data_IF_340120843385
#
_entry.id   IF_340120843385
#
_cell.length_a   1.000
_cell.length_b   1.000
_cell.length_c   1.000
_cell.angle_alpha   90.00
_cell.angle_beta   90.00
_cell.angle_gamma   90.00
#
_symmetry.space_group_name_H-M   'P 1'
#
loop_
_entity.id
_entity.type
_entity.pdbx_description
1 polymer ?
#
# COMPACT_ATOMS: atom_id res chain seq x y z
N UNK A 1 -44.55 51.12 15.73
CA UNK A 1 -44.11 49.65 16.18
C UNK A 1 -43.21 49.64 15.25
N UNK A 2 -41.87 49.25 16.17
CA UNK A 2 -40.91 48.74 15.07
C UNK A 2 -40.29 47.43 15.24
N UNK A 3 -40.82 46.62 13.97
CA UNK A 3 -40.80 45.68 14.00
C UNK A 3 -39.09 45.27 14.13
N UNK A 4 -38.41 44.07 15.66
CA UNK A 4 -37.30 43.76 15.72
C UNK A 4 -37.14 42.71 14.82
N UNK A 5 -36.80 42.48 13.80
CA UNK A 5 -36.36 41.43 13.34
C UNK A 5 -35.42 40.47 13.67
N UNK A 6 -35.37 39.57 14.66
CA UNK A 6 -34.26 38.84 15.16
C UNK A 6 -33.76 37.54 13.96
N UNK A 7 -32.38 38.30 13.59
CA UNK A 7 -31.96 37.31 12.60
C UNK A 7 -31.75 35.35 13.02
N UNK A 8 -32.49 34.87 12.88
CA UNK A 8 -31.64 33.04 13.78
C UNK A 8 -30.49 32.84 12.75
N UNK A 9 -29.28 32.65 13.26
CA UNK A 9 -28.33 32.52 12.31
C UNK A 9 -28.11 31.29 12.79
N UNK A 10 -28.76 30.15 12.00
CA UNK A 10 -28.29 28.79 12.07
C UNK A 10 -26.91 28.14 11.60
N UNK A 11 -26.32 28.23 13.14
CA UNK A 11 -24.81 27.90 12.57
C UNK A 11 -25.03 26.41 12.45
N UNK A 12 -24.66 25.72 11.34
CA UNK A 12 -24.68 24.44 10.65
C UNK A 12 -23.08 24.06 10.88
N UNK A 13 -23.35 23.12 12.07
CA UNK A 13 -22.18 22.61 12.78
C UNK A 13 -22.15 21.41 11.50
N UNK A 14 -21.08 20.90 10.77
CA UNK A 14 -20.60 20.65 9.95
C UNK A 14 -19.67 19.37 11.11
N UNK A 15 -20.17 18.69 11.59
CA UNK A 15 -19.54 17.34 12.22
C UNK A 15 -18.98 16.46 11.01
N UNK A 16 -17.78 16.82 10.86
CA UNK A 16 -16.92 15.78 9.74
C UNK A 16 -16.54 14.91 10.39
N UNK A 17 -17.76 14.01 9.75
CA UNK A 17 -17.33 12.21 10.15
C UNK A 17 -15.92 11.78 10.01
N UNK A 18 -14.97 11.10 10.65
CA UNK A 18 -14.15 10.70 10.18
C UNK A 18 -13.97 9.48 10.30
N UNK A 19 -14.29 9.10 8.96
CA UNK A 19 -14.60 7.26 8.36
C UNK A 19 -13.01 6.89 8.86
N UNK A 20 -13.37 6.27 10.08
CA UNK A 20 -12.57 5.08 10.44
C UNK A 20 -12.43 4.20 9.73
N UNK A 21 -11.42 3.73 9.08
CA UNK A 21 -11.68 2.68 7.68
C UNK A 21 -11.31 1.40 8.89
N UNK A 22 -12.75 0.78 8.89
CA UNK A 22 -12.93 -0.21 10.51
C UNK A 22 -12.44 -1.63 9.26
N UNK A 23 -11.30 -1.67 8.51
CA UNK A 23 -11.26 -2.89 7.93
C UNK A 23 -10.02 -3.86 8.63
N UNK A 24 -10.55 -4.76 9.08
CA UNK A 24 -8.91 -5.81 9.89
C UNK A 24 -7.65 -5.10 9.47
N UNK A 25 -6.70 -5.08 10.29
CA UNK A 25 -5.44 -5.29 9.90
C UNK A 25 -4.85 -6.40 9.78
N UNK A 26 -4.65 -7.13 8.61
CA UNK A 26 -3.73 -8.17 8.27
C UNK A 26 -2.67 -8.41 8.86
N UNK A 27 -1.45 -7.32 9.37
CA UNK A 27 -0.31 -7.88 9.43
C UNK A 27 -0.10 -6.28 10.83
N UNK A 28 -0.61 -5.95 10.98
CA UNK A 28 -0.73 -4.94 12.29
C UNK A 28 0.32 -3.72 11.92
N UNK A 29 0.93 -3.99 10.80
CA UNK A 29 1.53 -2.27 10.55
C UNK A 29 0.58 -1.71 9.20
N UNK A 30 0.55 -0.55 9.37
CA UNK A 30 -0.72 0.19 8.50
C UNK A 30 0.11 0.34 7.33
N UNK A 31 1.11 0.45 7.10
CA UNK A 31 1.77 0.52 5.51
C UNK A 31 1.79 -0.70 4.70
N UNK A 32 1.74 -1.77 5.35
CA UNK A 32 1.78 -3.44 4.69
C UNK A 32 0.33 -3.61 4.59
N UNK A 33 -0.31 -3.21 5.67
CA UNK A 33 -2.32 -3.35 5.23
C UNK A 33 -2.36 -2.70 3.77
N UNK A 34 -2.37 -1.30 3.85
CA UNK A 34 -2.71 -0.15 3.16
C UNK A 34 -2.04 -0.95 1.49
N UNK A 35 -0.61 -1.46 1.31
CA UNK A 35 0.05 -2.00 0.53
C UNK A 35 -0.63 -3.24 0.17
N UNK A 36 -1.38 -3.54 0.66
CA UNK A 36 -1.21 -5.66 0.18
C UNK A 36 -2.62 -5.49 -0.27
N UNK A 37 -3.91 -4.14 0.13
CA UNK A 37 -5.17 -4.09 -0.19
C UNK A 37 -4.86 -3.66 -1.59
N UNK A 38 -3.79 -3.19 -2.11
CA UNK A 38 -3.62 -3.04 -3.53
C UNK A 38 -3.54 -3.81 -4.35
N UNK A 39 -1.75 -4.99 -3.26
CA UNK A 39 -1.48 -5.69 -4.46
C UNK A 39 -2.20 -6.83 -4.44
N UNK A 40 -3.49 -7.32 -3.47
CA UNK A 40 -4.08 -8.65 -3.24
C UNK A 40 -5.19 -8.60 -4.97
N UNK A 41 -5.91 -7.79 -5.16
CA UNK A 41 -6.80 -7.55 -6.41
C UNK A 41 -5.85 -8.02 -7.37
N UNK A 42 -4.66 -7.21 -7.87
CA UNK A 42 -3.82 -7.51 -8.73
C UNK A 42 -3.19 -8.75 -8.97
N UNK A 43 -2.73 -9.54 -7.56
CA UNK A 43 -2.51 -10.45 -7.86
C UNK A 43 -3.47 -11.89 -7.95
N UNK A 44 -4.47 -11.67 -7.49
CA UNK A 44 -5.76 -13.14 -7.69
C UNK A 44 -6.91 -12.41 -8.38
N UNK A 45 -7.00 -11.61 -9.03
CA UNK A 45 -7.86 -10.99 -9.98
C UNK A 45 -7.38 -10.44 -11.27
N UNK A 46 -6.11 -9.62 -10.92
CA UNK A 46 -6.06 -9.08 -12.62
C UNK A 46 -5.13 -10.01 -13.48
N UNK A 47 -3.83 -10.40 -12.54
CA UNK A 47 -2.78 -11.41 -12.84
C UNK A 47 -3.22 -12.68 -14.23
N UNK A 48 -4.27 -13.73 -13.04
CA UNK A 48 -4.42 -14.50 -13.65
C UNK A 48 -5.49 -14.51 -15.31
N UNK A 49 -5.90 -13.33 -14.99
CA UNK A 49 -6.50 -12.90 -16.45
C UNK A 49 -5.92 -12.33 -17.40
N UNK A 50 -4.41 -12.48 -16.98
CA UNK A 50 -3.87 -11.39 -18.36
C UNK A 50 -4.11 -9.99 -18.19
N UNK A 51 -4.83 -9.16 -17.42
CA UNK A 51 -5.53 -8.23 -17.47
C UNK A 51 -4.04 -6.53 -17.02
N UNK A 52 -3.21 -6.80 -18.27
CA UNK A 52 -2.00 -5.85 -17.85
C UNK A 52 -2.65 -4.61 -17.74
N UNK A 53 -3.63 -4.40 -18.29
CA UNK A 53 -4.04 -2.60 -18.21
C UNK A 53 -4.55 -2.21 -17.21
N UNK A 54 -4.91 -3.11 -16.17
CA UNK A 54 -5.69 -3.09 -14.93
C UNK A 54 -4.20 -2.57 -13.86
N UNK A 55 -3.03 -3.69 -13.90
CA UNK A 55 -2.31 -3.57 -13.89
C UNK A 55 -0.86 -2.50 -13.69
N UNK A 56 -1.13 -2.41 -15.11
CA UNK A 56 -0.12 -1.11 -15.52
C UNK A 56 -0.95 0.48 -14.97
N UNK A 57 -2.21 0.14 -14.52
CA UNK A 57 -3.26 1.49 -14.21
C UNK A 57 -3.04 1.75 -12.93
N UNK A 58 -2.53 0.65 -12.21
CA UNK A 58 -2.67 1.23 -10.71
C UNK A 58 -1.48 1.15 -10.27
N UNK A 59 0.15 0.47 -11.27
CA UNK A 59 1.65 0.10 -10.71
C UNK A 59 1.94 1.82 -9.85
N UNK A 60 1.44 2.49 -10.08
CA UNK A 60 1.50 4.39 -9.56
C UNK A 60 1.41 4.32 -8.09
N UNK A 61 -0.14 3.90 -8.12
CA UNK A 61 0.05 3.86 -6.28
C UNK A 61 -0.10 2.77 -5.52
N UNK A 62 0.45 1.42 -6.39
CA UNK A 62 1.38 0.35 -5.80
C UNK A 62 2.85 0.54 -5.10
N UNK A 63 3.33 1.22 -6.25
CA UNK A 63 4.58 1.85 -5.90
C UNK A 63 4.93 2.72 -4.95
N UNK A 64 3.97 3.60 -4.74
CA UNK A 64 3.80 5.05 -3.85
C UNK A 64 3.52 4.22 -2.13
N UNK A 65 2.87 2.95 -2.62
CA UNK A 65 2.50 2.33 -1.33
C UNK A 65 3.69 1.77 -0.94
N UNK A 66 4.45 0.98 -1.92
CA UNK A 66 5.82 0.23 -1.16
C UNK A 66 7.08 0.97 -1.06
N UNK A 67 7.06 2.39 -1.69
CA UNK A 67 7.69 3.45 -0.90
C UNK A 67 7.91 4.07 0.72
N UNK A 68 6.26 4.07 0.77
CA UNK A 68 5.90 4.03 2.61
C UNK A 68 6.28 2.75 3.03
N UNK A 69 6.47 1.57 2.30
CA UNK A 69 6.97 0.62 3.28
C UNK A 69 8.64 0.26 3.33
N UNK A 70 9.41 1.21 2.78
CA UNK A 70 10.80 1.04 2.39
C UNK A 70 11.13 2.18 3.20
N UNK A 71 10.24 3.46 3.58
CA UNK A 71 10.72 4.11 4.07
C UNK A 71 10.57 4.16 5.99
N UNK A 72 9.71 3.20 6.20
CA UNK A 72 9.47 2.56 7.61
C UNK A 72 10.52 1.90 7.79
N UNK A 73 11.41 1.04 7.36
CA UNK A 73 12.65 0.25 7.50
C UNK A 73 11.95 -1.05 8.38
N UNK A 74 13.07 -1.11 9.53
CA UNK A 74 12.79 -2.22 9.78
C UNK A 74 11.84 -2.09 11.36
N UNK A 75 10.33 -2.69 11.33
CA UNK A 75 9.77 -2.33 12.61
C UNK A 75 10.21 -2.53 13.74
N UNK A 76 9.72 -1.52 14.99
CA UNK A 76 9.66 -1.63 16.21
C UNK A 76 9.65 -3.12 16.85
N UNK A 77 10.30 -3.74 17.43
CA UNK A 77 9.81 -5.26 17.84
C UNK A 77 10.17 -6.60 16.90
N UNK A 78 11.13 -5.89 15.81
CA UNK A 78 11.70 -7.11 15.19
C UNK A 78 12.72 -7.39 16.00
N UNK A 79 12.69 -9.14 16.02
CA UNK A 79 14.24 -9.28 17.38
C UNK A 79 14.88 -9.19 16.28
N UNK A 80 16.39 -8.96 17.09
CA UNK A 80 17.49 -9.14 16.70
C UNK A 80 18.26 -9.37 15.80
N UNK A 81 17.95 -10.83 15.69
CA UNK A 81 18.48 -11.91 14.93
C UNK A 81 17.75 -11.79 13.36
N UNK A 82 16.45 -11.27 13.10
CA UNK A 82 15.99 -10.91 12.10
C UNK A 82 16.03 -9.78 11.23
N UNK A 83 16.85 -8.85 12.03
CA UNK A 83 17.13 -7.25 11.49
C UNK A 83 17.98 -7.17 10.19
N UNK A 84 18.79 -7.78 10.73
CA UNK A 84 19.57 -8.13 8.67
C UNK A 84 18.98 -8.65 7.86
N UNK A 85 18.15 -9.48 8.07
CA UNK A 85 17.88 -10.21 6.69
C UNK A 85 16.55 -9.39 6.00
N UNK A 86 16.24 -8.44 7.33
CA UNK A 86 14.77 -7.58 6.79
C UNK A 86 15.29 -6.42 6.54
N UNK A 87 16.51 -6.21 6.50
CA UNK A 87 16.64 -4.65 5.35
C UNK A 87 17.64 -5.19 4.71
N UNK A 88 18.02 -6.31 4.51
CA UNK A 88 18.37 -6.63 3.31
C UNK A 88 17.37 -7.52 1.99
N UNK A 89 16.11 -7.94 2.62
CA UNK A 89 14.86 -8.10 2.07
C UNK A 89 13.91 -6.47 1.22
N UNK A 90 14.28 -5.80 2.19
CA UNK A 90 14.22 -4.27 1.97
C UNK A 90 14.64 -3.65 0.85
N UNK A 91 16.21 -3.70 0.98
CA UNK A 91 16.75 -3.73 -0.50
C UNK A 91 16.49 -4.47 -1.39
N UNK A 92 15.80 -5.44 -1.80
CA UNK A 92 15.39 -6.66 -2.54
C UNK A 92 13.68 -6.04 -2.79
N UNK A 93 13.18 -5.74 -2.22
CA UNK A 93 11.81 -4.93 -2.40
C UNK A 93 12.10 -3.34 -3.29
N UNK A 94 12.97 -2.86 -2.42
CA UNK A 94 12.71 -1.37 -3.15
C UNK A 94 13.38 -1.61 -4.81
N UNK A 95 14.49 -2.79 -4.95
CA UNK A 95 15.08 -2.77 -6.65
C UNK A 95 13.76 -3.20 -7.49
N UNK A 96 12.88 -4.49 -6.48
CA UNK A 96 11.73 -4.53 -7.51
C UNK A 96 10.77 -4.06 -7.71
N UNK A 97 10.43 -3.24 -6.78
CA UNK A 97 9.45 -1.69 -7.42
C UNK A 97 10.30 -0.54 -8.28
N UNK A 98 11.25 -0.40 -8.47
CA UNK A 98 12.05 0.28 -9.18
C UNK A 98 11.74 -0.72 -10.75
N UNK A 99 12.33 -1.56 -10.81
CA UNK A 99 11.85 -2.75 -11.81
C UNK A 99 10.61 -2.48 -12.62
N UNK A 100 9.50 -2.63 -11.56
CA UNK A 100 8.27 -3.35 -11.47
C UNK A 100 7.24 -1.67 -12.49
N UNK A 101 8.15 -0.34 -11.58
CA UNK A 101 7.75 0.93 -12.27
C UNK A 101 8.21 1.13 -13.61
N UNK A 102 9.40 0.65 -14.26
CA UNK A 102 10.09 0.93 -14.83
C UNK A 102 9.18 -0.04 -16.18
N UNK A 103 8.88 -1.21 -15.99
CA UNK A 103 7.78 -2.02 -17.13
C UNK A 103 6.31 -1.75 -17.29
N UNK A 104 6.24 -1.33 -15.77
CA UNK A 104 4.42 -0.27 -16.00
C UNK A 104 4.61 0.92 -16.82
N UNK A 105 5.72 1.55 -17.52
CA UNK A 105 5.61 2.51 -18.20
C UNK A 105 5.93 2.10 -19.82
N UNK A 106 7.00 1.14 -20.04
CA UNK A 106 7.97 1.29 -21.00
C UNK A 106 7.81 -0.75 -21.46
N UNK A 107 7.53 -1.31 -20.62
CA UNK A 107 8.17 -2.72 -20.41
C UNK A 107 7.74 -3.37 -21.11
N UNK A 108 7.60 -4.76 -22.22
CA UNK A 108 6.57 -6.17 -22.06
C UNK A 108 5.27 -6.37 -21.19
N UNK A 109 4.96 -7.01 -21.81
CA UNK A 109 3.62 -7.41 -20.58
C UNK A 109 4.39 -8.77 -19.85
N UNK A 110 5.37 -9.35 -20.46
CA UNK A 110 6.27 -10.38 -20.02
C UNK A 110 7.30 -9.88 -18.50
N UNK A 111 7.98 -8.44 -18.88
CA UNK A 111 8.93 -7.94 -18.04
C UNK A 111 7.60 -7.58 -17.36
N UNK A 112 6.87 -7.04 -17.55
CA UNK A 112 5.87 -6.64 -16.76
C UNK A 112 4.83 -7.62 -15.21
N UNK A 113 5.11 -8.35 -15.84
CA UNK A 113 4.22 -10.04 -15.14
C UNK A 113 5.58 -10.37 -14.47
N UNK A 114 6.68 -10.02 -14.94
CA UNK A 114 8.15 -10.84 -13.63
C UNK A 114 8.39 -10.16 -13.24
N UNK A 115 8.34 -8.70 -13.03
CA UNK A 115 8.54 -7.34 -12.38
C UNK A 115 7.34 -7.39 -10.70
N UNK A 116 6.53 -7.32 -11.45
CA UNK A 116 4.78 -7.72 -10.54
C UNK A 116 5.43 -9.00 -10.01
N UNK A 117 5.44 -10.02 -10.15
CA UNK A 117 5.83 -11.11 -9.30
C UNK A 117 6.83 -11.06 -8.49
N UNK A 118 7.96 -10.19 -8.49
CA UNK A 118 8.94 -9.87 -7.79
C UNK A 118 8.90 -9.16 -6.66
N UNK A 119 8.01 -7.91 -6.80
CA UNK A 119 7.05 -7.76 -5.85
C UNK A 119 6.47 -7.98 -4.87
N UNK A 120 5.81 -8.75 -5.40
CA UNK A 120 5.01 -10.13 -4.76
C UNK A 120 5.62 -10.95 -3.29
N UNK A 121 6.65 -11.34 -3.99
CA UNK A 121 6.92 -12.44 -3.70
C UNK A 121 8.21 -11.71 -2.31
N UNK A 122 8.60 -10.92 -2.96
CA UNK A 122 9.87 -9.86 -2.14
C UNK A 122 8.87 -9.07 -0.86
N UNK A 123 7.27 -8.70 -1.21
CA UNK A 123 6.67 -8.35 -0.03
C UNK A 123 6.18 -9.81 0.98
N UNK A 124 6.07 -10.86 0.63
CA UNK A 124 5.65 -11.56 1.23
C UNK A 124 6.50 -11.96 2.29
N UNK A 125 7.96 -12.32 1.68
CA UNK A 125 8.83 -12.28 2.87
C UNK A 125 9.41 -11.24 3.90
N UNK A 126 8.80 -10.25 3.83
CA UNK A 126 8.78 -9.21 4.43
C UNK A 126 7.85 -9.06 5.62
N UNK A 127 6.39 -9.42 4.86
CA UNK A 127 5.35 -9.81 5.88
C UNK A 127 5.58 -10.85 6.39
N UNK A 128 5.97 -11.66 6.28
CA UNK A 128 6.76 -13.16 6.95
C UNK A 128 7.01 -12.85 8.15
N UNK A 129 8.55 -11.74 7.99
CA UNK A 129 9.36 -11.29 9.04
C UNK A 129 8.67 -10.02 10.05
N UNK A 130 7.45 -9.96 9.95
CA UNK A 130 6.66 -9.20 10.82
C UNK A 130 6.65 -8.91 12.45
N UNK A 131 6.72 -8.40 13.19
CA UNK A 131 6.64 -8.79 14.83
C UNK A 131 5.12 -9.44 14.72
N UNK A 132 4.81 -9.97 15.44
CA UNK A 132 3.54 -10.99 15.80
C UNK A 132 2.82 -10.25 17.20
N UNK A 133 2.08 -9.81 17.19
CA UNK A 133 1.35 -9.33 18.08
C UNK A 133 0.52 -9.89 19.31
#
# INVERSE_FOLDING_TARGET
MIIKRVYLVSLLLLTLAVIVDGRPSDFGVKAYDDFHHVLHPLEHEALPKNDFATIRARAGELVKLGEGITKLGVPPGTKAENRDEFKKELKKFKDALAKFRKASKSGSNDELKTTFSAVHDSFEMLAGMLPRT
#
